data_IF_758255165797
#
_entry.id   IF_758255165797
#
_cell.length_a   1.000
_cell.length_b   1.000
_cell.length_c   1.000
_cell.angle_alpha   90.00
_cell.angle_beta   90.00
_cell.angle_gamma   90.00
#
_symmetry.space_group_name_H-M   'P 1'
#
loop_
_entity.id
_entity.type
_entity.pdbx_description
1 polymer ?
#
# COMPACT_ATOMS: atom_id res chain seq x y z
N UNK A 1 24.66 22.13 -11.04
CA UNK A 1 23.82 23.23 -12.26
C UNK A 1 22.95 22.52 -13.18
N UNK A 2 22.09 21.31 -13.17
CA UNK A 2 21.66 20.50 -13.77
C UNK A 2 20.71 21.33 -14.90
N UNK A 3 20.63 21.86 -16.10
CA UNK A 3 19.60 22.47 -16.85
C UNK A 3 18.43 21.08 -16.73
N UNK A 4 17.35 21.73 -16.15
CA UNK A 4 15.59 21.02 -16.32
C UNK A 4 15.30 21.54 -17.92
N UNK A 5 15.46 20.65 -18.50
CA UNK A 5 14.60 20.63 -19.81
C UNK A 5 12.96 20.50 -19.94
N UNK A 6 12.64 21.55 -19.60
CA UNK A 6 11.17 21.42 -19.07
C UNK A 6 10.62 21.52 -20.52
N UNK A 7 10.17 20.26 -21.46
CA UNK A 7 9.59 19.82 -22.40
C UNK A 7 8.03 19.31 -22.19
N UNK A 8 7.24 19.96 -22.14
CA UNK A 8 6.37 19.16 -21.71
C UNK A 8 5.43 19.94 -23.14
N UNK A 9 6.20 19.40 -24.11
CA UNK A 9 5.04 19.36 -25.12
C UNK A 9 3.62 18.00 -25.40
N UNK A 10 2.60 18.76 -25.25
CA UNK A 10 1.26 17.80 -25.34
C UNK A 10 0.98 16.92 -26.44
N UNK A 11 2.23 16.27 -26.41
CA UNK A 11 2.21 14.77 -27.38
C UNK A 11 1.26 13.76 -26.85
N UNK A 12 -0.29 14.26 -27.85
CA UNK A 12 -1.12 12.84 -27.58
C UNK A 12 -0.45 11.30 -27.67
N UNK A 13 -0.04 10.75 -26.22
CA UNK A 13 0.58 9.39 -26.27
C UNK A 13 0.14 8.65 -27.55
N UNK A 14 1.49 7.75 -28.42
CA UNK A 14 1.04 6.38 -29.23
C UNK A 14 -0.19 5.59 -28.65
N UNK A 15 -0.13 5.76 -26.94
CA UNK A 15 -1.40 4.74 -27.09
C UNK A 15 -2.50 5.43 -27.35
N UNK A 16 -3.11 6.45 -26.87
CA UNK A 16 -4.24 7.39 -27.70
C UNK A 16 -4.17 6.71 -29.08
N UNK A 17 -3.37 7.35 -29.93
CA UNK A 17 -3.69 6.86 -31.05
C UNK A 17 -3.85 5.51 -31.73
N UNK A 18 -3.19 4.75 -30.81
CA UNK A 18 -3.66 3.51 -31.41
C UNK A 18 -5.11 2.73 -31.24
N UNK A 19 -5.53 3.24 -29.49
CA UNK A 19 -6.82 2.68 -28.85
C UNK A 19 -7.93 3.81 -29.71
N UNK A 20 -7.75 4.86 -30.68
CA UNK A 20 -8.51 5.57 -30.80
C UNK A 20 -8.57 4.96 -32.22
N UNK A 21 -7.50 4.54 -33.09
CA UNK A 21 -8.23 4.45 -34.37
C UNK A 21 -8.45 2.49 -34.38
N UNK A 22 -8.07 2.20 -33.08
CA UNK A 22 -9.27 0.58 -33.38
C UNK A 22 -10.54 0.61 -32.58
N UNK A 23 -10.82 2.02 -32.12
CA UNK A 23 -12.03 2.10 -31.55
C UNK A 23 -12.59 2.69 -33.08
N UNK A 24 -12.48 3.45 -33.56
CA UNK A 24 -12.62 4.20 -34.92
C UNK A 24 -12.92 3.29 -36.21
N UNK A 25 -11.80 2.31 -36.18
CA UNK A 25 -12.27 1.25 -36.89
C UNK A 25 -13.51 0.11 -36.96
N UNK A 26 -13.39 -0.08 -35.47
CA UNK A 26 -14.65 -0.99 -35.10
C UNK A 26 -15.65 -0.22 -35.35
N UNK A 27 -15.65 0.85 -35.03
CA UNK A 27 -16.98 1.16 -35.84
C UNK A 27 -17.11 1.34 -36.78
N UNK A 28 -16.34 1.95 -37.51
CA UNK A 28 -16.68 2.48 -38.80
C UNK A 28 -16.77 0.47 -39.96
N UNK A 29 -16.10 -0.55 -39.09
CA UNK A 29 -16.49 -1.60 -39.84
C UNK A 29 -17.92 -2.20 -39.13
N UNK A 30 -18.65 -1.56 -38.68
CA UNK A 30 -19.84 -1.96 -38.01
C UNK A 30 -21.05 -1.09 -38.82
N UNK A 31 -20.57 -0.01 -38.93
CA UNK A 31 -21.36 1.29 -39.89
C UNK A 31 -21.13 0.23 -41.73
N UNK A 32 -20.19 -0.39 -42.35
CA UNK A 32 -19.98 -0.67 -43.34
C UNK A 32 -21.18 -2.43 -43.03
N UNK A 33 -20.75 -2.88 -42.08
CA UNK A 33 -21.37 -4.07 -41.76
C UNK A 33 -22.72 -3.87 -41.95
N UNK A 34 -23.28 -3.21 -41.25
CA UNK A 34 -24.85 -2.64 -41.31
C UNK A 34 -25.45 -2.06 -42.95
N UNK A 35 -24.77 -1.36 -43.47
CA UNK A 35 -25.05 -0.69 -44.75
C UNK A 35 -24.98 -2.24 -45.94
N UNK A 36 -23.96 -3.17 -46.18
CA UNK A 36 -23.89 -4.07 -46.50
C UNK A 36 -25.49 -5.14 -46.29
N UNK A 37 -25.75 -5.28 -45.04
CA UNK A 37 -26.65 -5.54 -44.72
C UNK A 37 -28.35 -5.56 -44.92
N UNK A 38 -28.33 -4.08 -44.91
CA UNK A 38 -29.46 -3.14 -45.65
C UNK A 38 -29.48 -3.28 -47.23
N UNK A 39 -28.22 -2.92 -47.56
CA UNK A 39 -28.30 -3.60 -49.53
C UNK A 39 -28.65 -5.24 -49.44
N UNK A 40 -27.96 -6.09 -49.08
CA UNK A 40 -28.47 -7.53 -49.30
C UNK A 40 -30.09 -7.60 -49.11
N UNK A 41 -30.44 -7.27 -48.14
CA UNK A 41 -31.87 -7.48 -47.35
C UNK A 41 -32.77 -6.55 -48.32
N UNK A 42 -32.44 -5.39 -48.85
CA UNK A 42 -33.35 -4.43 -49.54
C UNK A 42 -33.94 -5.37 -50.97
N UNK A 43 -35.42 -4.70 -50.75
CA UNK A 43 -36.25 -5.52 -51.94
C UNK A 43 -35.44 -4.82 -53.80
N UNK A 44 -35.36 -5.75 -54.35
CA UNK A 44 -34.98 -5.44 -55.85
C UNK A 44 -35.77 -4.38 -56.20
N UNK A 45 -34.78 -3.49 -56.79
CA UNK A 45 -35.14 -2.16 -57.70
C UNK A 45 -36.69 -2.35 -58.23
N UNK A 46 -36.64 -3.55 -59.08
CA UNK A 46 -37.38 -3.22 -60.31
C UNK A 46 -38.91 -3.85 -59.89
N UNK A 47 -39.11 -4.26 -58.85
CA UNK A 47 -40.81 -4.79 -57.89
C UNK A 47 -41.77 -3.65 -57.98
N UNK A 48 -41.49 -2.54 -58.50
CA UNK A 48 -42.21 -1.30 -58.00
C UNK A 48 -42.80 -0.44 -59.08
N UNK A 49 -41.78 -1.14 -60.28
CA UNK A 49 -42.65 -0.19 -61.57
C UNK A 49 -43.39 -0.99 -62.23
N UNK A 50 -43.03 -2.36 -62.36
CA UNK A 50 -44.27 -3.71 -62.86
C UNK A 50 -45.40 -3.64 -61.96
N UNK A 51 -45.77 -2.96 -60.61
CA UNK A 51 -47.23 -3.01 -59.66
C UNK A 51 -47.87 -1.77 -60.31
N UNK A 52 -47.22 -0.60 -61.08
CA UNK A 52 -47.45 0.41 -61.68
C UNK A 52 -48.50 0.50 -62.79
N UNK A 53 -47.67 -0.49 -63.47
CA UNK A 53 -48.29 -0.70 -65.30
C UNK A 53 -49.17 -1.51 -65.10
N UNK A 54 -49.56 -2.31 -64.30
CA UNK A 54 -50.55 -3.53 -64.22
C UNK A 54 -52.03 -2.89 -63.75
N UNK A 55 -52.06 -2.13 -63.45
CA UNK A 55 -53.36 -1.41 -62.13
C UNK A 55 -54.16 -0.66 -63.28
N UNK A 56 -53.69 -0.50 -64.68
CA UNK A 56 -54.36 0.20 -65.91
C UNK A 56 -55.57 -0.38 -66.85
N UNK A 57 -55.94 -1.72 -66.32
CA UNK A 57 -56.65 -2.33 -67.33
C UNK A 57 -57.74 -2.89 -66.68
N UNK A 58 -58.90 -1.56 -67.32
CA UNK A 58 -60.62 -2.01 -65.93
C UNK A 58 -60.67 -0.92 -67.47
N UNK A 59 -61.30 -1.30 -68.48
CA UNK A 59 -62.47 -1.42 -68.97
C UNK A 59 -63.60 -0.43 -68.64
N UNK A 60 -63.55 0.88 -69.60
CA UNK A 60 -64.32 1.87 -69.41
C UNK A 60 -64.52 2.04 -70.82
N UNK A 61 -66.23 2.40 -71.46
CA UNK A 61 -66.75 2.28 -72.39
C UNK A 61 -66.19 3.69 -73.26
N UNK A 62 -65.89 3.28 -74.46
CA UNK A 62 -65.73 3.97 -75.24
C UNK A 62 -66.60 4.98 -75.84
N UNK A 63 -66.69 6.47 -75.47
CA UNK A 63 -67.69 7.67 -76.25
C UNK A 63 -67.03 7.92 -77.16
N UNK A 64 -67.69 7.94 -78.32
CA UNK A 64 -67.64 8.57 -79.84
C UNK A 64 -67.70 9.72 -79.62
N UNK A 65 -66.74 10.62 -79.42
CA UNK A 65 -67.51 12.20 -79.17
C UNK A 65 -67.20 12.60 -80.70
N UNK A 66 -68.32 13.20 -81.64
CA UNK A 66 -68.45 13.60 -82.63
C UNK A 66 -67.61 15.44 -82.38
N UNK A 67 -66.56 14.95 -83.67
CA UNK A 67 -65.86 17.03 -83.93
C UNK A 67 -66.75 17.89 -83.75
N UNK A 68 -66.45 18.99 -82.99
CA UNK A 68 -67.15 20.09 -83.31
C UNK A 68 -65.85 21.01 -83.37
N UNK A 69 -65.95 22.24 -83.62
CA UNK A 69 -65.16 22.91 -84.64
C UNK A 69 -64.81 24.20 -83.44
N UNK A 70 -64.53 23.41 -82.42
CA UNK A 70 -63.47 24.43 -81.16
C UNK A 70 -62.26 24.58 -80.91
N UNK A 71 -61.51 25.26 -81.56
CA UNK A 71 -60.24 25.51 -81.13
C UNK A 71 -59.90 25.06 -80.17
N UNK A 72 -59.33 24.27 -79.44
CA UNK A 72 -58.86 24.00 -78.09
C UNK A 72 -57.15 25.03 -78.08
N UNK A 73 -57.31 25.97 -77.82
CA UNK A 73 -55.37 26.19 -77.13
C UNK A 73 -55.04 25.12 -76.27
N UNK A 74 -54.22 24.65 -77.34
CA UNK A 74 -53.39 23.75 -76.26
C UNK A 74 -52.38 24.64 -75.37
N UNK A 75 -52.39 24.46 -73.98
CA UNK A 75 -51.06 24.88 -73.12
C UNK A 75 -50.27 24.70 -73.31
N UNK A 76 -49.44 25.63 -73.41
CA UNK A 76 -47.74 25.62 -74.23
C UNK A 76 -47.43 24.08 -73.29
N UNK A 77 -46.28 23.24 -74.18
CA UNK A 77 -45.48 22.36 -73.30
C UNK A 77 -45.08 22.86 -71.68
N UNK A 78 -45.30 22.87 -70.73
CA UNK A 78 -44.51 22.39 -69.50
C UNK A 78 -42.88 22.21 -69.71
N UNK A 79 -42.53 23.09 -69.51
CA UNK A 79 -40.53 22.68 -69.48
C UNK A 79 -40.95 21.62 -68.25
N UNK A 80 -40.16 20.69 -68.94
CA UNK A 80 -39.95 19.08 -67.92
C UNK A 80 -38.93 19.80 -66.45
N UNK A 81 -39.82 19.94 -65.52
CA UNK A 81 -39.35 19.95 -64.21
C UNK A 81 -37.77 19.37 -63.87
N UNK A 82 -36.63 19.79 -63.80
CA UNK A 82 -35.57 18.62 -63.22
C UNK A 82 -36.08 17.58 -62.66
N UNK A 83 -35.54 16.35 -62.74
CA UNK A 83 -36.24 15.84 -61.80
C UNK A 83 -35.59 15.56 -60.62
N UNK A 84 -36.06 15.21 -59.69
CA UNK A 84 -35.56 15.50 -58.30
C UNK A 84 -34.26 14.22 -58.79
N UNK A 85 -33.48 14.74 -57.65
CA UNK A 85 -32.20 13.42 -57.97
C UNK A 85 -32.39 12.61 -56.93
N UNK A 86 -33.45 11.33 -57.34
CA UNK A 86 -33.87 10.60 -56.63
C UNK A 86 -32.59 9.73 -56.08
N UNK A 87 -31.81 10.14 -54.84
CA UNK A 87 -31.13 8.77 -54.22
C UNK A 87 -31.96 7.84 -54.23
N UNK A 88 -30.75 6.62 -53.85
CA UNK A 88 -31.14 5.23 -54.18
C UNK A 88 -32.36 5.00 -52.99
N UNK A 89 -33.43 4.44 -53.09
CA UNK A 89 -34.03 4.23 -51.67
C UNK A 89 -33.40 3.16 -50.77
N UNK A 90 -32.76 2.49 -50.96
CA UNK A 90 -31.87 1.70 -50.50
C UNK A 90 -30.32 1.94 -50.13
N UNK A 91 -30.29 3.23 -49.99
CA UNK A 91 -29.10 3.63 -49.37
C UNK A 91 -29.31 5.00 -48.50
N UNK A 92 -28.81 4.72 -47.00
CA UNK A 92 -29.39 5.81 -45.65
C UNK A 92 -28.83 7.48 -46.60
N UNK A 93 -29.51 7.87 -46.18
CA UNK A 93 -29.38 9.57 -46.96
C UNK A 93 -28.21 10.22 -46.31
N UNK A 94 -27.00 10.71 -47.43
CA UNK A 94 -26.40 11.55 -46.83
C UNK A 94 -25.66 12.16 -45.30
N UNK A 95 -26.72 13.10 -45.11
CA UNK A 95 -27.11 13.31 -43.84
C UNK A 95 -26.68 12.32 -42.97
N UNK A 96 -27.59 11.32 -42.96
CA UNK A 96 -27.55 10.51 -41.70
C UNK A 96 -26.30 9.54 -41.56
N UNK A 97 -25.75 9.14 -43.05
CA UNK A 97 -24.30 9.06 -42.55
C UNK A 97 -22.61 9.35 -42.21
N UNK A 98 -23.09 10.99 -42.83
CA UNK A 98 -22.03 12.01 -42.08
C UNK A 98 -22.76 12.21 -40.58
N UNK A 99 -23.59 11.92 -39.88
CA UNK A 99 -23.98 12.08 -38.91
C UNK A 99 -23.39 11.17 -37.77
N UNK A 100 -23.45 9.52 -38.44
CA UNK A 100 -23.54 8.60 -37.56
C UNK A 100 -21.63 9.06 -37.48
N UNK A 101 -20.73 8.89 -38.88
CA UNK A 101 -19.35 9.34 -38.71
C UNK A 101 -18.74 10.25 -37.70
N UNK A 102 -19.78 11.37 -37.55
CA UNK A 102 -19.16 12.46 -36.46
C UNK A 102 -19.47 11.99 -35.42
N UNK A 103 -20.37 10.97 -35.10
CA UNK A 103 -20.64 10.58 -33.75
C UNK A 103 -19.66 9.56 -33.30
N UNK A 104 -19.24 8.68 -34.35
CA UNK A 104 -18.45 7.38 -33.83
C UNK A 104 -17.09 8.49 -33.75
N UNK A 105 -16.55 9.29 -34.41
CA UNK A 105 -15.68 9.62 -34.27
C UNK A 105 -15.14 10.60 -32.89
N UNK A 106 -16.71 11.47 -32.66
CA UNK A 106 -16.49 12.25 -31.39
C UNK A 106 -16.70 10.84 -30.64
N UNK A 107 -17.42 9.76 -30.45
CA UNK A 107 -17.05 8.66 -29.50
C UNK A 107 -15.89 8.27 -29.18
N UNK A 108 -15.08 7.79 -30.15
CA UNK A 108 -13.68 7.34 -30.33
C UNK A 108 -12.60 8.22 -29.40
N UNK A 109 -12.95 9.86 -29.46
CA UNK A 109 -12.00 10.61 -29.00
C UNK A 109 -12.40 10.32 -27.47
N UNK A 110 -13.43 10.86 -27.56
CA UNK A 110 -13.76 10.54 -26.21
C UNK A 110 -13.51 9.75 -25.06
N UNK A 111 -13.79 8.13 -25.77
CA UNK A 111 -13.05 6.92 -24.98
C UNK A 111 -11.55 7.24 -24.92
N UNK A 112 -10.70 7.42 -26.36
CA UNK A 112 -9.28 7.44 -25.91
C UNK A 112 -9.13 8.17 -25.15
N UNK A 113 -9.69 9.62 -24.85
CA UNK A 113 -9.06 10.37 -23.83
C UNK A 113 -9.24 10.11 -22.62
N UNK A 114 -10.79 9.19 -22.22
CA UNK A 114 -11.32 8.92 -21.48
C UNK A 114 -10.45 7.93 -20.64
N UNK A 115 -9.38 6.74 -21.32
CA UNK A 115 -8.32 5.82 -20.83
C UNK A 115 -7.21 6.16 -21.24
N UNK A 116 -6.94 7.16 -21.90
CA UNK A 116 -5.02 7.34 -22.12
C UNK A 116 -5.14 8.17 -21.23
N UNK A 117 -5.53 9.11 -20.44
CA UNK A 117 -4.90 10.28 -19.94
C UNK A 117 -4.80 9.29 -18.19
N UNK A 118 -5.57 8.42 -17.74
CA UNK A 118 -5.02 8.23 -16.73
C UNK A 118 -3.76 7.25 -16.59
N UNK A 119 -3.84 6.07 -17.40
CA UNK A 119 -2.97 5.51 -17.78
C UNK A 119 -1.36 6.13 -18.02
N UNK A 120 -1.19 7.97 -18.40
CA UNK A 120 -0.23 8.33 -18.83
C UNK A 120 -0.08 8.91 -17.71
N UNK A 121 -1.12 9.26 -16.79
CA UNK A 121 -0.73 10.15 -15.07
C UNK A 121 -0.10 8.66 -14.69
N UNK A 122 -0.45 7.55 -14.85
CA UNK A 122 0.22 6.65 -13.71
C UNK A 122 1.68 6.28 -14.35
N UNK A 123 1.58 6.20 -15.28
CA UNK A 123 2.72 5.93 -15.66
C UNK A 123 4.43 7.47 -15.24
N UNK A 124 3.74 8.42 -15.73
CA UNK A 124 4.55 9.54 -15.19
C UNK A 124 4.86 9.05 -13.69
N UNK A 125 4.26 8.75 -12.73
CA UNK A 125 4.28 8.72 -11.34
C UNK A 125 5.09 7.37 -10.82
N UNK A 126 4.85 6.40 -11.63
CA UNK A 126 6.06 5.30 -11.88
C UNK A 126 6.68 6.27 -12.49
N UNK A 127 7.43 6.48 -13.30
CA UNK A 127 8.82 7.33 -13.90
C UNK A 127 9.41 8.21 -12.58
N UNK A 128 8.50 9.41 -11.77
CA UNK A 128 8.69 9.73 -11.03
C UNK A 128 8.94 9.06 -9.73
N UNK A 129 8.58 7.98 -9.19
CA UNK A 129 9.00 6.99 -8.52
C UNK A 129 10.47 6.48 -8.35
N UNK A 130 10.70 6.08 -10.07
CA UNK A 130 11.70 5.21 -9.75
C UNK A 130 13.22 6.44 -9.85
N UNK A 131 12.32 7.89 -10.21
CA UNK A 131 14.03 8.80 -10.59
C UNK A 131 13.89 9.04 -8.63
N UNK A 132 13.25 8.77 -7.52
CA UNK A 132 13.17 8.99 -6.26
C UNK A 132 12.16 9.88 -5.50
N UNK A 133 11.28 10.21 -6.64
CA UNK A 133 10.19 11.06 -6.39
C UNK A 133 8.68 9.92 -5.50
N UNK A 134 8.56 9.88 -4.79
CA UNK A 134 7.78 9.28 -3.76
C UNK A 134 6.43 10.33 -3.16
N UNK A 135 6.60 11.63 -3.45
CA UNK A 135 5.69 12.47 -2.93
C UNK A 135 4.62 12.68 -4.01
N UNK A 136 4.89 12.04 -5.59
CA UNK A 136 3.91 12.38 -6.32
C UNK A 136 2.79 11.88 -5.99
N UNK A 137 1.40 12.10 -5.67
CA UNK A 137 0.14 11.37 -5.63
C UNK A 137 -0.60 11.11 -6.99
N UNK A 138 -1.16 10.21 -6.79
CA UNK A 138 -2.22 9.89 -8.62
C UNK A 138 -3.65 10.24 -8.46
N UNK A 139 -4.48 9.41 -7.03
CA UNK A 139 -5.46 10.01 -6.84
C UNK A 139 -6.03 11.06 -7.28
N UNK A 140 -5.63 11.97 -6.41
CA UNK A 140 -5.53 13.68 -6.44
C UNK A 140 -6.30 13.46 -8.29
N UNK A 141 -5.39 13.32 -9.22
CA UNK A 141 -5.43 13.15 -10.93
C UNK A 141 -5.85 12.57 -11.67
N UNK A 142 -6.29 11.29 -11.33
CA UNK A 142 -7.62 10.26 -11.54
C UNK A 142 -9.18 11.00 -11.47
N UNK A 143 -8.96 11.62 -10.46
CA UNK A 143 -10.82 12.43 -10.22
C UNK A 143 -11.32 11.52 -9.50
N UNK A 144 -12.32 11.85 -9.86
CA UNK A 144 -13.97 11.31 -8.81
C UNK A 144 -14.23 9.97 -9.45
N UNK A 145 -13.30 9.46 -9.74
CA UNK A 145 -13.71 8.22 -10.70
C UNK A 145 -13.91 7.12 -9.88
N UNK A 146 -14.69 6.08 -10.10
CA UNK A 146 -14.82 4.50 -8.97
C UNK A 146 -15.02 3.50 -10.08
N UNK A 147 -13.97 3.45 -10.49
CA UNK A 147 -13.10 2.03 -11.42
C UNK A 147 -11.84 1.19 -11.28
N UNK A 148 -11.43 0.03 -11.84
CA UNK A 148 -10.02 -0.28 -11.74
C UNK A 148 -9.00 0.44 -11.43
N UNK A 149 -9.07 1.60 -12.73
CA UNK A 149 -7.92 2.80 -12.72
C UNK A 149 -8.06 3.21 -11.30
N UNK A 150 -9.12 4.22 -10.63
CA UNK A 150 -8.72 4.62 -9.41
C UNK A 150 -8.36 3.74 -8.61
N UNK A 151 -8.90 2.21 -8.36
CA UNK A 151 -8.34 1.30 -7.53
C UNK A 151 -6.75 1.49 -7.70
N UNK A 152 -6.40 1.05 -8.29
CA UNK A 152 -4.64 0.99 -9.15
C UNK A 152 -4.31 2.80 -8.50
N UNK A 153 -4.91 4.13 -9.01
CA UNK A 153 -4.22 4.67 -8.28
C UNK A 153 -3.71 4.91 -6.81
N UNK A 154 -5.27 4.22 -6.17
CA UNK A 154 -4.79 4.66 -4.42
C UNK A 154 -4.14 3.01 -4.18
N UNK A 155 -3.78 1.75 -4.82
CA UNK A 155 -2.75 1.52 -4.75
C UNK A 155 -1.21 1.49 -4.90
N UNK A 156 -1.39 2.55 -5.90
CA UNK A 156 -0.10 2.93 -6.11
C UNK A 156 0.43 3.86 -4.87
N UNK A 157 -0.54 5.06 -4.61
CA UNK A 157 -0.61 5.84 -3.58
C UNK A 157 -0.28 5.26 -2.10
N UNK A 158 -1.20 3.84 -2.05
CA UNK A 158 -0.40 3.10 -0.54
C UNK A 158 0.95 2.55 -0.49
N UNK A 159 1.58 2.18 -1.99
CA UNK A 159 2.70 1.71 -1.95
C UNK A 159 3.95 2.72 -2.00
N UNK A 160 3.65 4.33 -2.68
CA UNK A 160 4.30 5.09 -2.67
C UNK A 160 4.62 5.68 -0.90
N UNK A 161 3.55 5.82 -0.78
CA UNK A 161 3.45 5.95 0.66
C UNK A 161 4.46 5.13 2.22
N UNK A 162 4.27 3.99 1.42
CA UNK A 162 5.03 3.03 2.72
C UNK A 162 6.28 2.67 2.34
N UNK A 163 6.68 3.24 1.11
CA UNK A 163 8.13 2.89 0.37
C UNK A 163 8.94 4.59 1.00
N UNK A 164 8.03 5.39 0.84
CA UNK A 164 8.63 6.70 1.42
C UNK A 164 9.02 6.72 3.15
N UNK A 165 7.51 6.16 3.91
CA UNK A 165 8.01 6.21 5.36
C UNK A 165 8.84 5.04 5.74
N UNK A 166 9.47 4.07 5.02
CA UNK A 166 10.27 3.14 4.92
C UNK A 166 11.84 3.69 4.79
N UNK A 167 11.81 4.44 3.97
CA UNK A 167 13.22 5.18 3.27
C UNK A 167 13.53 6.35 4.14
N UNK A 168 12.46 6.77 4.75
CA UNK A 168 12.99 8.48 5.87
C UNK A 168 13.10 7.30 7.34
N UNK A 169 12.91 6.38 7.64
CA UNK A 169 12.57 5.36 8.91
C UNK A 169 14.27 4.83 8.57
N UNK A 170 14.98 4.47 7.69
CA UNK A 170 15.99 4.15 7.02
C UNK A 170 16.85 5.13 7.24
N UNK A 171 16.45 6.38 6.72
CA UNK A 171 17.59 7.11 6.89
C UNK A 171 17.69 8.18 8.24
N UNK A 172 16.61 7.98 8.96
CA UNK A 172 16.80 8.40 10.72
C UNK A 172 17.93 7.60 11.43
N UNK A 173 17.51 6.10 10.76
CA UNK A 173 18.42 5.24 11.63
C UNK A 173 19.43 5.33 11.23
N UNK A 174 20.44 5.41 10.34
CA UNK A 174 21.36 5.76 10.27
C UNK A 174 21.99 6.83 10.45
N UNK A 175 21.62 7.89 10.73
CA UNK A 175 21.57 9.17 11.37
C UNK A 175 21.81 8.99 12.83
N UNK A 176 20.68 8.46 13.30
CA UNK A 176 21.01 8.14 14.95
C UNK A 176 21.90 7.35 15.25
N UNK A 177 22.11 6.37 14.58
CA UNK A 177 23.33 5.68 14.37
C UNK A 177 24.80 6.17 14.38
N UNK A 178 24.89 6.77 13.70
CA UNK A 178 26.18 7.84 13.38
C UNK A 178 26.33 8.62 14.55
N UNK A 179 25.39 9.23 15.13
CA UNK A 179 25.62 10.41 16.39
C UNK A 179 26.11 9.00 17.51
N UNK A 180 25.14 8.58 17.75
CA UNK A 180 25.31 6.73 18.56
C UNK A 180 26.94 6.71 18.96
N UNK A 181 27.31 6.35 17.79
CA UNK A 181 28.81 6.10 17.49
C UNK A 181 29.96 6.81 17.87
N UNK A 182 29.41 7.89 17.40
CA UNK A 182 30.15 9.52 17.75
C UNK A 182 30.72 9.75 19.09
N UNK A 183 29.75 9.70 20.23
CA UNK A 183 30.38 9.25 21.63
C UNK A 183 31.03 8.22 22.06
N UNK A 184 30.95 7.29 21.88
CA UNK A 184 31.57 6.10 22.24
C UNK A 184 33.28 6.55 21.52
N UNK A 185 33.48 6.33 20.46
CA UNK A 185 34.38 6.50 19.87
C UNK A 185 35.41 7.90 20.34
N UNK A 186 34.59 9.05 20.73
CA UNK A 186 35.52 10.13 21.22
C UNK A 186 35.91 10.10 22.87
N UNK A 187 35.22 8.86 23.57
CA UNK A 187 35.76 8.69 24.74
C UNK A 187 36.76 7.62 24.45
N UNK A 188 36.92 6.43 23.32
CA UNK A 188 38.12 6.26 23.33
C UNK A 188 39.41 6.74 22.88
N UNK A 189 39.08 7.44 21.93
CA UNK A 189 39.97 8.32 21.80
C UNK A 189 40.47 9.21 22.74
N UNK A 190 39.93 9.62 23.59
CA UNK A 190 40.36 10.45 24.86
C UNK A 190 40.37 10.00 25.88
N UNK A 191 40.55 8.66 26.02
CA UNK A 191 41.09 7.26 26.88
C UNK A 191 42.17 6.82 26.45
N UNK A 192 42.85 6.62 25.10
CA UNK A 192 44.30 6.92 24.64
C UNK A 192 44.84 7.56 24.53
N UNK A 193 44.51 8.93 24.42
CA UNK A 193 44.92 10.53 24.84
C UNK A 193 45.58 10.09 26.02
N UNK A 194 44.82 9.80 27.10
CA UNK A 194 45.44 9.42 28.35
C UNK A 194 46.33 8.93 28.72
N UNK A 195 45.76 8.15 28.67
CA UNK A 195 47.13 6.80 28.81
C UNK A 195 48.25 7.44 27.83
N UNK A 196 48.41 7.85 26.91
CA UNK A 196 49.94 8.45 26.26
C UNK A 196 50.49 9.41 26.68
N UNK A 197 49.65 10.02 27.79
CA UNK A 197 50.29 11.26 28.56
C UNK A 197 50.46 10.75 30.02
N UNK A 198 50.09 9.94 30.19
CA UNK A 198 50.20 9.62 31.97
C UNK A 198 49.79 8.17 31.77
N UNK A 199 51.12 7.39 31.60
CA UNK A 199 51.61 6.12 31.83
C UNK A 199 51.29 5.12 33.02
N UNK A 200 51.42 6.38 33.90
CA UNK A 200 51.39 5.38 35.54
C UNK A 200 50.26 4.47 36.01
N UNK A 201 48.78 5.00 35.72
CA UNK A 201 47.23 4.64 35.79
C UNK A 201 46.85 3.82 33.94
N UNK A 202 47.48 2.91 33.66
CA UNK A 202 47.18 1.89 32.58
C UNK A 202 45.96 1.26 32.96
N UNK A 203 45.92 0.55 33.84
CA UNK A 203 45.26 -0.31 33.70
C UNK A 203 43.35 0.35 34.24
N UNK A 204 43.39 1.75 35.01
CA UNK A 204 41.85 2.36 34.56
C UNK A 204 41.49 2.91 33.38
N UNK A 205 41.97 3.07 32.34
CA UNK A 205 42.21 3.71 31.14
C UNK A 205 42.25 2.27 30.09
N UNK A 206 42.91 1.06 30.55
CA UNK A 206 42.47 -0.22 29.61
C UNK A 206 40.97 -0.55 30.22
N UNK A 207 40.51 -0.52 31.58
CA UNK A 207 38.99 -0.90 31.46
C UNK A 207 38.41 -0.40 31.11
N UNK A 208 38.38 1.37 30.86
CA UNK A 208 37.53 2.01 30.41
C UNK A 208 37.44 1.39 28.59
N UNK A 209 38.72 1.47 28.26
CA UNK A 209 38.94 1.31 26.56
C UNK A 209 37.46 -0.17 26.60
N UNK A 210 38.13 -1.17 27.22
CA UNK A 210 37.11 -2.25 27.16
C UNK A 210 35.79 -2.19 27.58
N UNK A 211 35.23 -1.05 28.12
CA UNK A 211 33.98 -0.87 28.36
C UNK A 211 33.16 -0.24 27.06
N UNK A 212 33.61 0.57 26.87
CA UNK A 212 33.59 1.38 25.88
C UNK A 212 33.51 0.79 24.36
N UNK A 213 34.34 -0.53 24.42
CA UNK A 213 34.61 -1.48 23.13
C UNK A 213 33.27 -1.99 23.49
N UNK A 214 32.50 -2.89 24.64
CA UNK A 214 31.80 -3.81 24.63
C UNK A 214 30.43 -2.89 24.38
N UNK A 215 30.61 -1.56 24.38
CA UNK A 215 29.07 -1.33 23.92
C UNK A 215 29.06 -0.45 22.94
N UNK A 216 29.93 -0.40 22.24
CA UNK A 216 29.98 -0.49 20.47
C UNK A 216 29.40 -1.77 19.89
N UNK A 217 29.75 -2.83 20.77
CA UNK A 217 29.53 -4.22 20.15
C UNK A 217 28.52 -4.15 20.30
N UNK A 218 27.59 -4.21 21.96
CA UNK A 218 26.41 -4.42 22.14
C UNK A 218 25.30 -3.51 20.89
N UNK A 219 25.82 -2.30 20.37
CA UNK A 219 24.78 -1.17 20.18
C UNK A 219 24.85 -1.76 18.72
N UNK A 220 25.93 -2.50 18.15
CA UNK A 220 25.88 -3.51 16.59
C UNK A 220 25.16 -4.29 16.73
N UNK A 221 25.25 -5.18 17.49
CA UNK A 221 24.09 -6.53 17.69
C UNK A 221 22.85 -5.79 17.70
N UNK A 222 22.61 -5.00 18.61
CA UNK A 222 20.92 -4.86 18.43
C UNK A 222 20.63 -3.87 17.55
N UNK A 223 21.48 -3.81 16.51
CA UNK A 223 21.49 -2.91 15.14
C UNK A 223 21.25 -4.30 14.13
N UNK A 224 22.05 -4.97 14.16
CA UNK A 224 21.71 -6.27 13.08
C UNK A 224 20.47 -6.85 13.72
N UNK A 225 20.32 -6.91 14.95
CA UNK A 225 19.12 -7.62 15.18
C UNK A 225 18.00 -6.87 14.72
N UNK A 226 17.82 -5.39 14.84
CA UNK A 226 16.82 -5.04 14.50
C UNK A 226 16.67 -4.96 12.90
N UNK A 227 17.48 -4.91 12.47
CA UNK A 227 17.41 -4.93 10.96
C UNK A 227 17.04 -6.44 10.28
N UNK A 228 17.44 -7.30 10.69
CA UNK A 228 17.13 -8.87 10.73
C UNK A 228 15.53 -8.88 10.62
N UNK A 229 15.13 -7.78 11.40
CA UNK A 229 13.39 -8.00 11.92
C UNK A 229 12.71 -7.29 10.89
N UNK A 230 13.88 -5.97 10.85
CA UNK A 230 12.54 -5.06 9.57
C UNK A 230 12.97 -5.99 8.32
N UNK A 231 13.83 -6.60 7.80
CA UNK A 231 14.00 -7.45 6.77
C UNK A 231 13.06 -8.61 6.62
N UNK A 232 12.44 -9.11 7.58
CA UNK A 232 11.61 -10.29 7.81
C UNK A 232 12.41 -11.67 7.43
N UNK A 233 13.61 -11.99 7.59
CA UNK A 233 14.55 -12.86 6.88
C UNK A 233 14.31 -14.24 8.28
N UNK A 234 12.88 -14.31 8.74
CA UNK A 234 13.23 -15.28 9.54
C UNK A 234 11.80 -16.22 8.99
N UNK A 235 11.32 -16.36 7.97
CA UNK A 235 10.59 -17.53 7.50
C UNK A 235 10.54 -19.01 7.46
N UNK A 236 11.49 -19.43 7.39
CA UNK A 236 12.29 -20.71 7.00
C UNK A 236 12.72 -21.56 8.82
N UNK A 237 12.50 -20.88 9.63
CA UNK A 237 12.86 -21.49 10.98
C UNK A 237 12.09 -21.43 12.46
N UNK A 238 10.99 -21.23 12.44
CA UNK A 238 9.79 -21.78 13.03
C UNK A 238 9.83 -22.68 13.82
N UNK A 239 9.80 -22.69 15.18
CA UNK A 239 9.37 -23.63 16.18
C UNK A 239 8.61 -23.74 17.10
N UNK A 240 7.54 -24.76 17.28
CA UNK A 240 7.07 -24.75 18.60
C UNK A 240 8.03 -24.23 20.01
N UNK A 241 7.27 -23.20 20.26
CA UNK A 241 7.42 -22.42 21.60
C UNK A 241 6.54 -22.56 22.58
N UNK A 242 7.37 -23.23 23.77
CA UNK A 242 6.40 -22.99 25.29
C UNK A 242 6.68 -21.51 26.01
N UNK A 243 5.47 -20.90 25.33
CA UNK A 243 5.33 -19.19 26.46
C UNK A 243 5.79 -19.57 27.73
N UNK A 244 4.71 -20.41 28.82
CA UNK A 244 5.07 -20.42 29.87
C UNK A 244 6.83 -20.79 30.26
N UNK A 245 7.51 -21.80 29.33
CA UNK A 245 8.67 -22.03 29.86
C UNK A 245 9.47 -21.00 29.22
N UNK A 246 9.79 -20.02 28.46
CA UNK A 246 10.06 -19.05 27.74
C UNK A 246 10.04 -17.80 28.78
N UNK A 247 8.98 -17.58 29.51
CA UNK A 247 8.80 -16.37 30.26
C UNK A 247 9.90 -16.75 31.43
N UNK A 248 9.62 -18.29 32.10
CA UNK A 248 10.05 -18.51 33.31
C UNK A 248 12.03 -18.36 33.05
N UNK A 249 12.01 -19.21 31.87
CA UNK A 249 13.76 -18.80 31.64
C UNK A 249 14.24 -17.13 31.96
N UNK A 250 13.40 -16.41 30.64
CA UNK A 250 13.66 -14.64 31.04
C UNK A 250 13.41 -14.35 32.55
N UNK A 251 12.84 -14.88 33.37
CA UNK A 251 12.58 -14.20 34.98
C UNK A 251 13.20 -15.04 36.04
N UNK A 252 13.93 -15.96 35.57
CA UNK A 252 15.09 -17.06 36.19
C UNK A 252 16.05 -15.84 36.39
N UNK A 253 16.44 -15.36 34.72
CA UNK A 253 17.54 -15.15 34.35
C UNK A 253 18.40 -13.88 35.12
N UNK A 254 16.66 -12.61 34.57
CA UNK A 254 17.08 -11.33 35.06
C UNK A 254 16.85 -11.50 36.70
N UNK A 255 16.23 -12.44 37.15
CA UNK A 255 16.31 -11.97 38.65
C UNK A 255 17.60 -12.45 39.53
N UNK A 256 18.79 -13.13 38.99
CA UNK A 256 19.60 -13.76 39.18
C UNK A 256 20.33 -12.01 39.13
N UNK A 257 20.53 -11.54 38.08
CA UNK A 257 21.19 -10.45 37.54
C UNK A 257 20.58 -9.60 38.49
N UNK A 258 19.29 -9.52 38.77
CA UNK A 258 18.78 -8.41 39.78
C UNK A 258 19.36 -8.18 41.04
N UNK A 259 19.54 -9.70 41.16
CA UNK A 259 19.61 -9.34 43.25
C UNK A 259 20.67 -9.26 43.41
N UNK A 260 21.91 -9.03 42.41
CA UNK A 260 23.07 -8.39 42.58
C UNK A 260 23.37 -6.93 42.74
N UNK A 261 22.48 -6.11 42.45
CA UNK A 261 21.42 -5.08 42.65
C UNK A 261 21.25 -4.81 43.40
N UNK A 262 20.55 -5.47 44.55
CA UNK A 262 19.64 -5.33 45.50
C UNK A 262 18.39 -5.36 45.04
N UNK A 263 18.05 -5.78 43.69
CA UNK A 263 16.82 -5.77 43.05
C UNK A 263 15.77 -7.52 43.01
N UNK A 264 14.86 -7.29 42.61
CA UNK A 264 13.62 -8.42 42.24
C UNK A 264 13.56 -8.83 41.50
N UNK A 265 12.82 -9.77 40.57
CA UNK A 265 12.07 -10.41 39.68
C UNK A 265 10.79 -10.75 40.25
N UNK A 266 9.41 -10.59 40.03
CA UNK A 266 8.46 -11.57 40.90
C UNK A 266 7.94 -12.26 39.76
N UNK A 267 8.02 -13.11 39.41
CA UNK A 267 7.02 -13.68 38.27
C UNK A 267 5.83 -14.76 38.69
N UNK A 268 4.53 -14.07 38.70
CA UNK A 268 3.39 -14.94 38.45
C UNK A 268 2.71 -15.38 37.56
N UNK A 269 3.40 -17.12 37.65
CA UNK A 269 2.68 -17.80 37.02
C UNK A 269 1.51 -18.39 36.76
N UNK A 270 0.50 -17.67 35.77
CA UNK A 270 -0.89 -17.80 35.54
C UNK A 270 -1.67 -18.36 34.21
N UNK A 271 -0.13 -18.90 33.52
CA UNK A 271 -0.77 -19.10 31.73
C UNK A 271 0.26 -20.13 31.12
N UNK A 272 -0.38 -20.94 30.33
CA UNK A 272 0.25 -21.93 29.47
C UNK A 272 0.01 -21.29 28.37
N UNK A 273 1.21 -21.41 27.11
CA UNK A 273 0.57 -21.53 26.02
C UNK A 273 1.79 -21.86 24.85
N UNK A 274 1.41 -22.41 23.80
CA UNK A 274 2.30 -22.31 22.06
C UNK A 274 2.14 -21.72 21.21
N UNK A 275 3.24 -21.22 20.61
CA UNK A 275 2.99 -20.75 19.41
C UNK A 275 4.17 -21.12 18.25
N UNK A 276 4.08 -20.69 17.09
CA UNK A 276 5.17 -21.40 16.18
C UNK A 276 5.80 -19.79 16.39
N UNK A 277 7.00 -20.25 16.01
CA UNK A 277 8.00 -19.19 15.94
C UNK A 277 9.46 -19.02 16.37
N UNK A 278 9.95 -17.99 16.58
CA UNK A 278 11.76 -17.68 17.05
C UNK A 278 11.87 -17.39 18.22
N UNK A 279 12.27 -18.93 18.96
CA UNK A 279 12.66 -18.49 20.64
C UNK A 279 13.36 -17.63 20.88
N UNK A 280 14.58 -17.49 20.26
CA UNK A 280 15.42 -16.80 20.16
C UNK A 280 15.13 -15.04 20.64
N UNK A 281 14.31 -14.74 19.23
CA UNK A 281 14.12 -13.46 18.92
C UNK A 281 13.00 -13.57 19.94
N UNK A 282 11.98 -14.08 20.42
CA UNK A 282 10.53 -14.00 21.59
C UNK A 282 11.37 -13.71 23.21
N UNK A 283 12.37 -14.02 23.35
CA UNK A 283 13.22 -14.50 24.46
C UNK A 283 13.90 -13.36 24.66
N UNK A 284 14.55 -12.61 23.07
CA UNK A 284 15.04 -10.99 23.60
C UNK A 284 14.04 -10.15 23.49
N UNK A 285 12.69 -10.26 22.98
CA UNK A 285 12.22 -9.33 23.34
C UNK A 285 11.61 -9.23 24.71
N UNK A 286 10.96 -10.13 25.62
CA UNK A 286 10.92 -10.09 27.01
C UNK A 286 11.83 -9.80 27.57
N UNK A 287 13.23 -10.37 27.42
CA UNK A 287 14.43 -9.74 28.16
C UNK A 287 14.53 -8.26 27.91
N UNK A 288 14.11 -7.77 26.69
CA UNK A 288 14.41 -6.47 26.64
C UNK A 288 13.24 -5.61 26.98
N UNK A 289 11.75 -6.31 27.75
CA UNK A 289 11.37 -5.92 28.77
C UNK A 289 11.84 -5.55 30.36
N UNK A 290 11.91 -6.60 29.99
CA UNK A 290 12.33 -6.92 31.92
C UNK A 290 13.47 -5.81 31.97
N UNK A 291 14.57 -6.12 31.70
CA UNK A 291 16.22 -5.06 31.67
C UNK A 291 15.76 -3.69 31.44
N UNK A 292 14.27 -3.46 30.71
CA UNK A 292 13.82 -1.88 30.65
C UNK A 292 13.57 -1.39 32.16
N UNK A 293 12.76 -2.61 32.65
CA UNK A 293 11.93 -1.91 33.86
C UNK A 293 13.07 -2.49 34.50
N UNK A 294 13.84 -3.44 35.14
CA UNK A 294 15.22 -3.24 35.89
C UNK A 294 15.89 -1.74 36.22
N UNK A 295 15.93 -1.27 34.72
CA UNK A 295 16.92 -0.12 34.79
C UNK A 295 16.10 1.00 35.40
N UNK A 296 14.63 1.17 35.18
CA UNK A 296 13.74 2.38 35.34
C UNK A 296 13.43 2.15 37.50
N UNK A 297 13.53 0.84 37.22
CA UNK A 297 13.10 0.56 38.85
C UNK A 297 13.85 1.20 39.88
N UNK A 298 13.33 1.75 40.64
CA UNK A 298 13.84 2.11 42.08
C UNK A 298 15.12 1.04 43.09
N UNK A 299 16.01 1.45 43.76
CA UNK A 299 16.48 0.67 44.11
C UNK A 299 15.94 -0.12 45.35
N UNK A 300 15.96 -1.37 45.84
CA UNK A 300 14.76 -2.08 46.70
C UNK A 300 13.43 -2.22 46.08
N UNK A 301 13.39 -2.14 44.93
CA UNK A 301 11.74 -1.90 44.37
C UNK A 301 11.56 -3.54 43.26
N UNK A 302 10.52 -4.17 43.36
CA UNK A 302 10.62 -5.38 42.41
C UNK A 302 10.01 -5.15 41.03
N UNK A 303 10.50 -5.60 39.81
CA UNK A 303 9.49 -5.84 38.35
C UNK A 303 9.17 -6.99 38.81
N UNK A 304 7.48 -6.51 38.14
CA UNK A 304 6.48 -7.89 37.79
C UNK A 304 6.52 -8.84 36.76
N UNK A 305 6.40 -9.73 36.79
CA UNK A 305 5.98 -10.11 35.15
C UNK A 305 4.79 -11.13 35.48
N UNK A 306 3.75 -11.20 34.80
CA UNK A 306 2.50 -11.07 34.93
C UNK A 306 2.08 -12.02 33.77
N UNK A 307 1.63 -12.95 34.02
CA UNK A 307 1.14 -13.88 31.84
C UNK A 307 -0.42 -14.42 32.22
N UNK A 308 -1.01 -13.97 31.49
CA UNK A 308 -2.30 -14.15 31.44
C UNK A 308 -3.10 -14.77 29.96
N UNK A 309 -3.71 -15.88 29.67
CA UNK A 309 -4.72 -16.70 28.57
C UNK A 309 -6.06 -15.23 28.31
N UNK A 310 -6.13 -14.60 27.69
CA UNK A 310 -7.43 -14.30 26.87
C UNK A 310 -8.28 -15.98 25.88
N UNK A 311 -9.41 -15.89 26.40
CA UNK A 311 -10.10 -17.23 25.66
C UNK A 311 -10.63 -16.62 24.16
N UNK A 312 -11.40 -15.55 23.99
CA UNK A 312 -11.51 -15.20 22.92
C UNK A 312 -11.59 -13.97 22.29
N UNK A 313 -10.80 -13.94 21.51
CA UNK A 313 -10.09 -14.79 20.50
C UNK A 313 -8.24 -15.56 21.03
N UNK A 314 -8.34 -16.56 21.21
CA UNK A 314 -7.74 -17.13 22.19
C UNK A 314 -6.34 -16.01 21.76
N UNK A 315 -5.44 -15.94 23.41
CA UNK A 315 -4.39 -15.04 23.15
C UNK A 315 -3.45 -15.38 24.69
N UNK A 316 -1.93 -15.25 24.20
CA UNK A 316 -1.27 -15.28 25.36
C UNK A 316 -0.33 -14.05 25.41
N UNK A 317 -0.91 -13.07 27.26
CA UNK A 317 -0.78 -11.72 27.24
C UNK A 317 0.40 -11.91 28.55
N UNK A 318 1.68 -10.81 28.21
CA UNK A 318 3.06 -10.70 29.55
C UNK A 318 2.86 -9.54 29.47
N UNK A 319 3.01 -9.14 30.71
CA UNK A 319 3.08 -7.49 31.27
C UNK A 319 4.02 -7.71 32.01
N UNK A 320 5.33 -6.51 31.79
CA UNK A 320 5.97 -6.29 32.75
C UNK A 320 5.46 -4.90 33.26
N UNK A 321 6.12 -5.15 34.66
CA UNK A 321 5.11 -3.57 35.15
C UNK A 321 6.88 -3.37 36.18
N UNK A 322 7.13 -2.09 36.16
CA UNK A 322 7.74 -1.63 36.72
C UNK A 322 6.77 -0.54 38.21
N UNK A 323 7.80 -0.57 38.74
CA UNK A 323 7.48 0.92 39.83
C UNK A 323 8.46 2.44 39.83
N UNK A 324 8.82 2.72 38.77
CA UNK A 324 9.54 3.52 38.81
C UNK A 324 9.25 4.99 38.18
N UNK A 325 9.72 5.96 37.79
CA UNK A 325 9.06 7.40 37.80
C UNK A 325 7.85 7.36 36.82
N UNK A 326 7.83 6.64 35.85
CA UNK A 326 6.69 6.10 34.56
C UNK A 326 7.09 6.85 33.72
N UNK A 327 6.29 7.35 32.29
CA UNK A 327 6.80 8.17 31.49
C UNK A 327 5.64 9.05 31.21
N UNK A 328 6.26 10.41 30.40
CA UNK A 328 5.18 11.15 30.44
C UNK A 328 4.15 10.68 29.19
N UNK A 329 3.02 11.49 29.11
CA UNK A 329 1.28 10.61 28.53
C UNK A 329 1.92 11.02 27.04
N UNK A 330 2.80 12.27 26.57
CA UNK A 330 2.94 12.82 25.49
C UNK A 330 4.28 12.04 24.85
N UNK A 331 5.00 11.02 25.61
CA UNK A 331 6.00 10.38 25.03
C UNK A 331 5.18 8.78 24.93
N UNK A 332 4.47 8.20 25.38
CA UNK A 332 4.43 6.85 25.29
C UNK A 332 4.10 6.34 24.19
N UNK A 333 3.63 7.17 22.92
CA UNK A 333 3.47 6.53 21.47
C UNK A 333 4.94 6.45 20.89
N UNK A 334 6.12 6.88 21.29
CA UNK A 334 7.02 7.35 20.65
C UNK A 334 7.75 6.34 21.84
N UNK A 335 8.00 5.57 22.68
CA UNK A 335 8.90 4.49 23.49
C UNK A 335 9.27 3.47 22.90
N UNK A 336 8.61 3.32 21.61
CA UNK A 336 8.81 2.10 20.57
C UNK A 336 9.79 2.07 19.71
N UNK A 337 10.28 3.67 19.47
CA UNK A 337 11.00 4.28 18.28
C UNK A 337 12.58 4.07 18.73
N UNK A 338 12.97 3.74 17.79
CA UNK A 338 14.36 2.99 17.40
C UNK A 338 15.30 4.23 18.02
N UNK A 339 16.16 4.16 19.14
CA UNK A 339 17.61 5.46 19.76
C UNK A 339 16.18 6.77 20.59
N UNK A 340 14.84 6.32 20.90
CA UNK A 340 13.93 7.34 21.57
C UNK A 340 14.18 6.77 23.15
N UNK A 341 14.81 7.98 23.50
CA UNK A 341 14.93 8.17 25.10
C UNK A 341 14.06 9.24 26.16
N UNK A 342 13.39 8.89 26.75
CA UNK A 342 12.33 9.84 27.68
C UNK A 342 13.51 10.98 28.01
N UNK A 343 12.50 12.10 28.88
CA UNK A 343 13.27 13.51 29.21
C UNK A 343 13.83 13.35 30.56
N UNK A 344 13.21 11.83 30.81
CA UNK A 344 13.39 11.35 32.34
C UNK A 344 15.12 10.95 32.61
N UNK A 345 15.61 10.07 31.76
CA UNK A 345 16.79 9.22 31.38
C UNK A 345 17.68 9.68 31.36
N UNK A 346 18.47 9.73 32.78
CA UNK A 346 19.43 10.34 33.25
C UNK A 346 20.73 9.54 33.03
N UNK A 347 20.48 7.84 33.32
CA UNK A 347 21.69 6.98 32.62
C UNK A 347 21.96 6.87 31.66
N UNK A 348 23.76 6.58 31.71
CA UNK A 348 24.01 6.81 29.84
C UNK A 348 23.66 5.27 29.58
N UNK A 349 23.16 4.19 30.13
CA UNK A 349 22.90 3.21 30.26
C UNK A 349 22.12 2.92 28.56
N UNK A 350 22.68 2.08 28.07
CA UNK A 350 21.22 1.50 26.64
C UNK A 350 20.90 2.89 25.49
N UNK A 351 21.02 2.37 23.98
CA UNK A 351 20.75 3.16 23.36
C UNK A 351 19.39 3.41 23.19
N UNK A 352 18.68 2.99 23.64
CA UNK A 352 17.59 3.15 23.09
C UNK A 352 16.28 2.13 22.13
N UNK A 353 16.98 1.26 21.83
CA UNK A 353 16.83 0.00 20.95
C UNK A 353 15.97 -1.15 21.32
N UNK A 354 16.34 -1.12 22.64
CA UNK A 354 15.58 -2.89 23.64
C UNK A 354 14.10 -2.41 22.98
N UNK A 355 13.16 -1.51 23.45
CA UNK A 355 12.03 -1.81 22.81
C UNK A 355 11.65 -1.42 21.86
N UNK A 356 12.34 -0.73 21.05
CA UNK A 356 11.71 -1.21 19.19
C UNK A 356 12.01 -2.44 19.11
N UNK A 357 13.45 -3.40 19.15
CA UNK A 357 13.69 -4.33 18.89
C UNK A 357 12.17 -5.61 19.32
N UNK A 358 11.44 -5.04 21.01
CA UNK A 358 10.57 -5.68 21.41
C UNK A 358 9.90 -5.98 20.36
N UNK A 359 9.48 -4.47 20.32
CA UNK A 359 8.24 -4.09 19.16
C UNK A 359 8.44 -4.85 17.55
N UNK A 360 9.25 -4.90 17.24
CA UNK A 360 9.57 -5.85 16.14
C UNK A 360 9.51 -7.22 15.96
N UNK A 361 10.30 -7.65 17.42
CA UNK A 361 9.95 -9.10 17.62
C UNK A 361 8.51 -9.52 17.73
N UNK A 362 7.77 -8.67 18.39
CA UNK A 362 6.46 -9.36 18.77
C UNK A 362 5.45 -9.31 17.63
N UNK A 363 5.64 -7.78 16.81
CA UNK A 363 5.01 -7.69 15.43
C UNK A 363 4.93 -9.11 14.20
N UNK A 364 6.80 -9.45 14.58
CA UNK A 364 6.74 -10.42 13.46
C UNK A 364 6.44 -11.66 14.04
N UNK A 365 5.95 -12.61 14.54
CA UNK A 365 5.16 -13.20 15.61
C UNK A 365 3.36 -12.76 15.30
N UNK A 366 2.83 -11.64 14.61
CA UNK A 366 1.59 -11.34 14.83
C UNK A 366 1.25 -10.79 16.15
N UNK A 367 2.20 -10.76 16.65
CA UNK A 367 1.15 -10.04 17.94
C UNK A 367 1.37 -8.69 18.09
N UNK A 368 0.82 -7.98 19.23
CA UNK A 368 1.13 -6.19 19.34
C UNK A 368 1.59 -6.12 20.58
N UNK A 369 2.17 -4.60 21.21
CA UNK A 369 3.08 -4.70 21.88
C UNK A 369 2.26 -2.88 22.48
N UNK A 370 1.95 -2.66 23.82
CA UNK A 370 1.55 -1.45 23.96
C UNK A 370 2.23 -0.85 25.63
N UNK A 371 2.23 -0.18 26.19
CA UNK A 371 2.99 0.62 26.92
C UNK A 371 1.53 1.70 28.17
N UNK A 372 1.57 1.36 29.12
CA UNK A 372 0.80 2.63 29.62
C UNK A 372 1.41 3.20 31.32
N UNK A 373 1.36 3.61 31.69
CA UNK A 373 1.99 4.37 33.29
C UNK A 373 0.67 4.00 33.94
N UNK A 374 1.20 3.12 34.98
CA UNK A 374 0.28 2.54 36.46
C UNK A 374 -0.26 3.70 37.07
N UNK A 375 -1.25 3.36 37.57
CA UNK A 375 -1.78 4.15 38.90
C UNK A 375 -0.98 4.24 39.69
N UNK A 376 -0.24 4.94 40.37
CA UNK A 376 0.10 5.44 41.58
C UNK A 376 1.97 5.38 41.02
N UNK A 377 2.75 4.81 39.83
CA UNK A 377 3.75 5.42 39.35
C UNK A 377 4.01 4.00 38.69
N UNK A 378 5.55 4.41 37.90
CA UNK A 378 5.52 3.25 37.40
C UNK A 378 5.32 2.87 35.92
N UNK A 379 5.84 2.21 34.76
CA UNK A 379 5.38 1.66 33.27
C UNK A 379 5.00 0.35 33.23
N UNK A 380 4.05 -0.18 32.90
CA UNK A 380 3.76 -1.43 32.44
C UNK A 380 3.54 -1.76 30.90
N UNK A 381 4.38 -2.70 30.60
CA UNK A 381 4.41 -2.89 28.78
C UNK A 381 3.94 -4.26 28.83
N UNK A 382 2.82 -4.28 27.79
CA UNK A 382 2.12 -5.05 27.88
C UNK A 382 2.34 -5.80 26.04
N UNK A 383 2.58 -7.36 26.00
CA UNK A 383 2.79 -7.94 25.10
C UNK A 383 1.52 -9.33 24.89
N UNK A 384 1.09 -9.26 23.64
CA UNK A 384 -0.19 -9.74 23.56
C UNK A 384 0.29 -10.97 21.79
N UNK A 385 0.59 -12.33 22.14
CA UNK A 385 0.69 -12.88 21.36
C UNK A 385 -0.64 -13.75 20.72
N UNK A 386 -0.72 -14.08 19.41
CA UNK A 386 -2.24 -14.46 19.10
C UNK A 386 -1.51 -16.47 19.70
N UNK A 387 -2.46 -16.95 19.99
CA UNK A 387 -2.56 -18.69 20.28
C UNK A 387 -3.37 -18.81 19.32
N UNK A 388 -2.54 -20.44 18.46
CA UNK A 388 -3.46 -20.63 17.45
C UNK A 388 -5.07 -21.81 18.12
N UNK A 389 -6.13 -21.10 17.54
CA UNK A 389 -7.47 -21.86 17.95
C UNK A 389 -6.83 -23.05 17.14
N UNK A 390 -7.08 -23.86 18.49
CA UNK A 390 -7.53 -25.27 18.22
C UNK A 390 -8.41 -26.03 17.44
N UNK A 391 -8.32 -26.55 16.15
CA UNK A 391 -8.85 -26.94 15.22
C UNK A 391 -10.18 -27.31 15.79
N UNK A 392 -11.43 -26.84 15.23
CA UNK A 392 -12.48 -27.69 16.14
C UNK A 392 -12.67 -29.12 15.51
N UNK A 393 -12.44 -30.07 16.49
CA UNK A 393 -12.92 -30.91 16.18
C UNK A 393 -14.39 -30.88 15.41
N UNK A 394 -14.27 -31.42 14.29
CA UNK A 394 -15.77 -31.33 13.89
C UNK A 394 -16.34 -32.71 14.32
N UNK A 395 -17.38 -32.85 14.68
CA UNK A 395 -18.23 -33.86 15.54
C UNK A 395 -18.04 -35.12 15.10
N UNK A 396 -17.67 -35.94 15.61
CA UNK A 396 -17.75 -37.72 15.48
C UNK A 396 -18.96 -38.08 15.60
N UNK A 397 -19.99 -38.17 14.42
CA UNK A 397 -21.52 -38.35 15.03
C UNK A 397 -21.43 -39.66 15.29
N UNK A 398 -21.85 -40.63 15.98
CA UNK A 398 -22.66 -41.52 16.69
C UNK A 398 -22.77 -42.38 15.11
N UNK A 399 -22.17 -43.74 15.05
CA UNK A 399 -22.78 -44.68 14.81
C UNK A 399 -23.58 -45.55 14.96
#
# INVERSE_FOLDING_TARGET
>A
MVKATSSSKNSVGRLFWKFFAFVWLAQLAGIVAVGALFWLTGPPPEATLTRAMVAGDGHGPMMLVRPGPDIVRMPPPMRPRPAPRYWPRNLPPPTAVAATLAASLATALLLAWYVAKPIRSLREAFDAATAGDLQRRIAGRIGTRNDELADLGRDFDRMASRLQASMEGQRRLLHDVSHEMRSPLARLQAAVGILRQQPEQPAAMIARIEDETARIDQLVGELLTLSRLEAGEWVDEEEEIDLRELVAEVARDANFEAQAQGRQVIWEERASGRIRGRPDVLHSAIENLVRNALKHAPESRSVWIETRVDPLPPRYRVRVLDEGGGVAEHELPNLFTPFFRGAGSHSNEGYGLGLAIARRSVEAHGGTIRADNRPGGGLCVEIVLPLPTAPTQAGGGPS
#
